data_IF_198291936901
#
_entry.id   IF_198291936901
#
_cell.length_a   1.000
_cell.length_b   1.000
_cell.length_c   1.000
_cell.angle_alpha   90.00
_cell.angle_beta   90.00
_cell.angle_gamma   90.00
#
_symmetry.space_group_name_H-M   'P 1'
#
loop_
_entity.id
_entity.type
_entity.pdbx_description
1 polymer ?
#
# COMPACT_ATOMS: atom_id res chain seq x y z
N UNK A 1 -27.43 -8.94 7.22
CA UNK A 1 -27.05 -8.55 5.51
C UNK A 1 -26.72 -6.56 5.85
N UNK A 2 -27.86 -5.97 6.90
CA UNK A 2 -27.28 -5.32 7.59
C UNK A 2 -26.05 -4.81 7.84
N UNK A 3 -25.23 -5.21 8.61
CA UNK A 3 -24.05 -5.25 9.09
C UNK A 3 -22.96 -4.92 8.30
N UNK A 4 -23.25 -6.40 7.16
CA UNK A 4 -22.14 -6.62 5.85
C UNK A 4 -21.78 -5.40 5.11
N UNK A 5 -23.14 -4.89 5.03
CA UNK A 5 -23.59 -3.51 4.07
C UNK A 5 -23.00 -2.43 4.98
N UNK A 6 -23.18 -1.95 6.11
CA UNK A 6 -22.19 -1.17 7.12
C UNK A 6 -20.96 -1.04 6.88
N UNK A 7 -20.67 -2.78 7.29
CA UNK A 7 -19.08 -2.45 6.93
C UNK A 7 -18.38 -2.56 5.74
N UNK A 8 -19.06 -2.37 4.37
CA UNK A 8 -18.63 -2.56 3.09
C UNK A 8 -18.58 -0.81 3.10
N UNK A 9 -19.37 -0.09 3.60
CA UNK A 9 -19.62 1.33 3.32
C UNK A 9 -18.52 1.91 3.86
N UNK A 10 -17.88 1.57 5.21
CA UNK A 10 -17.32 1.99 6.47
C UNK A 10 -15.92 1.76 5.96
N UNK A 11 -15.47 0.72 4.88
CA UNK A 11 -14.41 0.65 4.70
C UNK A 11 -14.24 1.26 3.66
N UNK A 12 -15.20 1.71 2.31
CA UNK A 12 -15.12 2.42 1.10
C UNK A 12 -14.80 3.99 1.74
N UNK A 13 -15.22 4.37 2.75
CA UNK A 13 -15.08 5.73 2.94
C UNK A 13 -13.90 5.73 3.86
N UNK A 14 -13.21 4.99 4.52
CA UNK A 14 -12.35 4.95 4.77
C UNK A 14 -10.85 4.78 3.94
N UNK A 15 -10.98 4.03 2.97
CA UNK A 15 -10.09 3.61 1.71
C UNK A 15 -10.12 5.40 1.23
N UNK A 16 -11.12 5.77 0.56
CA UNK A 16 -11.52 7.16 0.43
C UNK A 16 -10.84 8.58 1.24
N UNK A 17 -10.56 8.41 2.37
CA UNK A 17 -9.76 9.11 3.26
C UNK A 17 -8.29 8.93 3.48
N UNK A 18 -8.10 7.92 3.24
CA UNK A 18 -6.68 7.18 3.14
C UNK A 18 -6.18 7.50 1.74
N UNK A 19 -7.12 7.36 0.83
CA UNK A 19 -6.49 8.05 -0.45
C UNK A 19 -6.03 9.47 -0.98
N UNK A 20 -7.05 10.57 -0.11
CA UNK A 20 -6.94 11.78 0.11
C UNK A 20 -5.83 12.16 1.30
N UNK A 21 -5.37 11.30 1.68
CA UNK A 21 -4.06 11.34 3.07
C UNK A 21 -2.99 11.08 2.22
N UNK A 22 -3.00 10.03 1.45
CA UNK A 22 -1.74 9.21 0.92
C UNK A 22 -1.75 10.24 -0.16
N UNK A 23 -2.40 11.04 -1.16
CA UNK A 23 -2.00 11.62 -2.67
C UNK A 23 -2.20 13.13 -2.15
N UNK A 24 -1.55 13.52 -0.97
CA UNK A 24 -1.71 14.95 -0.32
C UNK A 24 -3.29 15.68 -0.60
N UNK A 25 -4.18 15.54 -0.96
CA UNK A 25 -5.14 16.26 -1.46
C UNK A 25 -5.70 16.45 0.40
N UNK A 26 -5.26 15.82 1.27
CA UNK A 26 -5.22 15.79 2.78
C UNK A 26 -3.64 16.34 3.14
N UNK A 27 -3.03 17.53 3.38
CA UNK A 27 -1.82 17.28 3.69
C UNK A 27 -1.16 17.20 5.17
N UNK A 28 -0.20 16.71 5.72
CA UNK A 28 0.38 16.69 6.87
C UNK A 28 0.41 17.63 7.53
N UNK A 29 0.08 17.41 8.76
CA UNK A 29 -0.49 18.32 10.02
C UNK A 29 -1.84 19.35 10.01
N UNK A 30 -2.66 19.10 8.21
CA UNK A 30 -3.67 19.84 8.19
C UNK A 30 -4.99 19.11 9.27
N UNK A 31 -5.67 20.14 9.79
CA UNK A 31 -6.64 20.26 10.53
C UNK A 31 -7.83 19.36 10.15
N UNK A 32 -8.49 18.20 10.36
CA UNK A 32 -9.06 16.93 10.02
C UNK A 32 -10.85 17.49 10.50
N UNK A 33 -11.76 18.69 9.61
CA UNK A 33 -13.32 18.60 9.64
C UNK A 33 -13.94 17.44 9.92
N UNK A 34 -14.62 16.87 10.20
CA UNK A 34 -15.78 15.44 10.34
C UNK A 34 -16.83 16.27 9.30
N UNK A 35 -17.09 17.71 9.26
CA UNK A 35 -18.47 17.70 8.99
C UNK A 35 -18.19 18.02 7.51
N UNK A 36 -16.96 18.75 7.06
CA UNK A 36 -16.63 19.14 6.09
C UNK A 36 -16.41 17.76 5.31
N UNK A 37 -15.69 17.04 5.95
CA UNK A 37 -15.82 15.38 5.07
C UNK A 37 -16.92 14.97 4.95
N UNK A 38 -17.76 14.94 5.82
CA UNK A 38 -19.13 14.17 5.41
C UNK A 38 -20.07 14.63 4.32
N UNK A 39 -19.96 16.07 4.10
CA UNK A 39 -20.98 16.97 3.36
C UNK A 39 -20.01 16.51 1.44
N UNK A 40 -18.23 16.45 1.75
CA UNK A 40 -17.91 16.15 0.66
C UNK A 40 -18.18 15.06 0.26
N UNK A 41 -18.26 13.86 1.01
CA UNK A 41 -18.73 12.69 0.58
C UNK A 41 -19.84 12.45 0.70
N UNK A 42 -20.66 13.39 0.93
CA UNK A 42 -22.57 12.91 0.61
C UNK A 42 -22.67 12.25 1.79
N UNK A 43 -22.31 11.86 3.05
CA UNK A 43 -22.98 10.98 3.84
C UNK A 43 -23.06 11.32 5.30
N UNK A 44 -23.55 10.75 6.45
CA UNK A 44 -23.35 11.38 7.84
C UNK A 44 -22.32 11.56 8.50
N UNK A 45 -21.74 12.32 9.75
CA UNK A 45 -20.93 12.53 10.19
C UNK A 45 -20.42 11.40 10.76
N UNK A 46 -21.11 10.08 11.57
CA UNK A 46 -21.17 8.93 12.10
C UNK A 46 -19.95 8.10 11.50
N UNK A 47 -20.03 7.73 10.28
CA UNK A 47 -19.25 6.63 9.28
C UNK A 47 -17.73 7.71 9.44
N UNK A 48 -18.15 8.52 8.96
CA UNK A 48 -16.77 9.72 8.75
C UNK A 48 -15.66 9.43 10.36
N UNK A 49 -16.06 9.60 11.24
CA UNK A 49 -15.70 9.64 12.54
C UNK A 49 -15.24 8.42 12.95
N UNK A 50 -16.10 6.89 12.64
CA UNK A 50 -15.69 5.63 12.69
C UNK A 50 -14.56 5.75 11.80
N UNK A 51 -14.18 6.21 10.44
CA UNK A 51 -13.54 5.67 9.58
C UNK A 51 -12.10 6.99 9.88
N UNK A 52 -12.18 7.72 10.67
CA UNK A 52 -10.72 8.68 11.17
C UNK A 52 -10.41 8.00 12.09
N UNK A 53 -11.27 7.26 13.27
CA UNK A 53 -10.82 6.33 14.50
C UNK A 53 -10.07 5.06 13.37
N UNK A 54 -10.25 4.58 12.87
CA UNK A 54 -9.81 3.44 11.83
C UNK A 54 -8.14 4.00 11.67
N UNK A 55 -8.55 5.26 11.09
CA UNK A 55 -7.16 5.72 10.44
C UNK A 55 -5.96 5.99 11.39
N UNK A 56 -6.64 6.55 12.55
CA UNK A 56 -5.87 6.51 13.48
C UNK A 56 -5.36 5.94 14.50
N UNK A 57 -5.69 4.39 14.43
CA UNK A 57 -4.88 3.49 14.76
C UNK A 57 -4.10 2.57 13.71
N UNK A 58 -3.94 3.05 12.22
CA UNK A 58 -2.97 2.68 11.73
C UNK A 58 -2.17 4.14 11.31
N UNK A 59 -2.11 5.26 12.11
CA UNK A 59 -1.03 6.36 12.49
C UNK A 59 -1.30 7.24 11.09
N UNK A 60 -2.36 7.41 10.47
CA UNK A 60 -2.58 8.20 9.38
C UNK A 60 -3.41 9.48 10.04
N UNK A 61 -3.75 8.93 11.13
CA UNK A 61 -4.29 10.36 11.57
C UNK A 61 -3.96 10.84 13.44
N UNK A 62 -4.35 11.49 13.43
CA UNK A 62 -4.03 11.86 15.10
C UNK A 62 -5.24 12.64 15.51
N UNK A 63 -5.89 12.32 16.25
CA UNK A 63 -7.02 12.19 17.14
C UNK A 63 -6.45 12.94 19.01
N UNK A 64 -6.95 13.92 18.95
CA UNK A 64 -6.48 15.06 20.05
C UNK A 64 -8.42 15.05 20.47
N UNK A 65 -8.31 14.29 21.89
CA UNK A 65 -9.87 14.48 22.86
C UNK A 65 -10.65 15.31 22.47
N UNK A 66 -11.36 16.46 22.62
CA UNK A 66 -12.28 17.48 22.86
C UNK A 66 -11.56 18.59 21.92
N UNK A 67 -10.01 18.66 21.76
CA UNK A 67 -9.32 19.02 20.94
C UNK A 67 -9.54 19.65 19.03
N UNK A 68 -8.64 18.57 18.46
CA UNK A 68 -8.50 18.26 16.74
C UNK A 68 -8.29 17.20 16.45
N UNK A 69 -8.32 16.54 15.46
CA UNK A 69 -8.19 15.68 14.23
C UNK A 69 -6.96 16.22 13.21
N UNK A 70 -6.07 15.62 13.26
CA UNK A 70 -4.99 16.28 12.15
C UNK A 70 -4.72 15.09 11.28
N UNK A 71 -4.37 15.49 10.15
CA UNK A 71 -3.02 14.30 9.29
C UNK A 71 -2.20 14.69 10.01
N UNK A 72 -1.07 13.10 10.26
CA UNK A 72 0.15 12.60 10.78
C UNK A 72 0.95 12.96 10.06
N UNK A 73 2.40 13.67 10.89
CA UNK A 73 3.34 13.94 9.65
C UNK A 73 3.88 12.94 9.26
N UNK A 74 4.96 12.90 8.63
CA UNK A 74 6.01 11.50 8.59
C UNK A 74 7.55 11.93 8.97
N UNK A 75 7.99 11.29 9.92
CA UNK A 75 8.94 12.17 10.88
C UNK A 75 10.59 11.53 9.32
N UNK A 76 11.62 12.52 9.76
CA UNK A 76 12.24 12.27 8.52
C UNK A 76 12.87 10.99 9.45
N UNK A 77 13.71 10.35 8.49
CA UNK A 77 13.90 8.79 8.36
C UNK A 77 12.62 7.74 8.46
N UNK A 78 11.81 8.39 8.15
CA UNK A 78 10.13 7.31 8.55
C UNK A 78 10.33 6.10 7.28
N UNK A 79 11.78 6.29 6.69
CA UNK A 79 11.65 5.32 5.43
C UNK A 79 12.52 4.01 6.40
N UNK A 80 13.31 4.26 6.88
CA UNK A 80 14.41 3.40 7.57
C UNK A 80 13.59 2.63 8.09
N UNK A 81 12.63 3.21 8.85
CA UNK A 81 12.02 2.55 10.13
C UNK A 81 10.65 2.01 9.60
N UNK A 82 9.92 1.87 8.14
CA UNK A 82 9.26 1.14 7.69
C UNK A 82 9.23 0.39 6.55
N UNK A 83 10.46 0.50 5.65
CA UNK A 83 10.73 -0.29 4.88
C UNK A 83 11.20 -1.82 5.36
N UNK A 84 12.23 -1.85 6.52
CA UNK A 84 12.23 -2.96 7.14
C UNK A 84 11.41 -3.95 7.25
N UNK A 85 10.03 -3.91 8.23
CA UNK A 85 9.16 -4.41 8.49
C UNK A 85 8.31 -5.07 7.26
N UNK A 86 8.09 -3.57 6.41
CA UNK A 86 7.52 -4.13 5.14
C UNK A 86 7.88 -5.09 4.18
N UNK A 87 9.50 -5.13 3.93
CA UNK A 87 10.13 -6.03 2.83
C UNK A 87 10.33 -7.37 4.09
N UNK A 88 10.04 -7.69 4.75
CA UNK A 88 10.39 -8.99 5.75
C UNK A 88 8.85 -9.90 5.04
N UNK A 89 7.57 -8.95 5.60
CA UNK A 89 6.49 -8.88 5.16
C UNK A 89 6.21 -9.60 3.86
N UNK A 90 6.57 -8.75 2.89
CA UNK A 90 6.47 -8.78 1.82
C UNK A 90 7.64 -10.40 0.80
N UNK A 91 8.38 -10.37 1.92
CA UNK A 91 8.66 -11.90 1.44
C UNK A 91 8.29 -12.84 1.65
N UNK A 92 7.84 -13.32 3.11
CA UNK A 92 6.91 -14.35 3.27
C UNK A 92 5.43 -14.09 2.57
N UNK A 93 5.37 -13.09 2.06
CA UNK A 93 3.63 -13.14 0.96
C UNK A 93 4.39 -13.77 -0.48
N UNK A 94 5.41 -13.67 -1.13
CA UNK A 94 6.03 -14.14 -2.43
C UNK A 94 6.52 -16.03 -2.12
N UNK A 95 7.15 -15.57 -0.38
CA UNK A 95 7.16 -17.45 -0.34
C UNK A 95 5.74 -18.26 -0.25
N UNK A 96 5.02 -17.59 0.17
CA UNK A 96 3.53 -18.56 0.65
C UNK A 96 3.03 -18.29 -0.83
N UNK A 97 2.82 -17.46 -1.84
CA UNK A 97 2.78 -17.31 -3.33
C UNK A 97 3.18 -18.27 -4.22
N UNK A 98 4.29 -18.81 -3.83
CA UNK A 98 5.23 -19.70 -4.55
C UNK A 98 4.53 -20.96 -4.42
N UNK A 99 3.98 -21.26 -3.40
CA UNK A 99 3.50 -22.65 -3.17
C UNK A 99 1.92 -22.48 -3.40
N UNK A 100 1.05 -21.37 -3.74
CA UNK A 100 -0.07 -21.50 -3.43
C UNK A 100 -0.88 -20.65 -4.98
N UNK A 101 0.25 -20.26 -5.79
CA UNK A 101 -0.36 -19.83 -6.89
C UNK A 101 -0.46 -20.48 -8.25
N UNK A 102 -1.98 -20.24 -8.70
CA UNK A 102 -2.12 -21.00 -9.89
C UNK A 102 -1.81 -20.56 -11.56
N UNK A 103 -2.03 -21.11 -12.52
CA UNK A 103 -1.46 -20.37 -13.52
C UNK A 103 -2.30 -18.82 -14.10
N UNK A 104 -3.55 -18.73 -13.46
CA UNK A 104 -4.38 -17.34 -13.71
C UNK A 104 -3.69 -16.46 -12.65
N UNK A 105 -3.19 -16.82 -11.81
CA UNK A 105 -2.28 -15.73 -10.95
C UNK A 105 -1.05 -15.18 -11.25
N UNK A 106 -0.42 -16.26 -12.12
CA UNK A 106 0.32 -16.08 -12.85
C UNK A 106 0.60 -15.28 -13.97
N UNK A 107 -0.43 -15.28 -14.56
CA UNK A 107 -1.08 -14.44 -15.95
C UNK A 107 -1.04 -12.98 -15.27
N UNK A 108 -1.86 -12.52 -14.91
CA UNK A 108 -2.42 -11.79 -13.73
C UNK A 108 -0.80 -10.69 -13.94
N UNK A 109 0.03 -11.37 -12.59
CA UNK A 109 1.02 -11.08 -12.16
C UNK A 109 2.20 -10.06 -13.43
N UNK A 110 2.21 -11.01 -14.40
CA UNK A 110 2.48 -10.74 -15.82
C UNK A 110 2.18 -9.80 -16.33
N UNK A 111 0.99 -9.00 -16.45
CA UNK A 111 0.21 -8.27 -16.90
C UNK A 111 0.23 -6.83 -16.31
N UNK A 112 0.62 -7.40 -14.83
CA UNK A 112 0.63 -5.69 -14.25
C UNK A 112 1.98 -5.69 -14.10
N UNK A 113 3.34 -6.47 -14.42
CA UNK A 113 4.36 -6.08 -14.50
C UNK A 113 4.68 -5.41 -16.47
N UNK A 114 4.06 -5.55 -17.37
CA UNK A 114 4.05 -5.38 -18.59
C UNK A 114 3.53 -3.86 -18.47
N UNK A 115 2.37 -3.60 -18.02
CA UNK A 115 1.71 -1.84 -17.89
C UNK A 115 2.48 -1.34 -16.67
N UNK A 116 2.83 -1.88 -16.02
CA UNK A 116 4.21 -0.65 -14.91
C UNK A 116 5.46 -0.76 -16.01
N UNK A 117 5.99 -2.07 -16.73
CA UNK A 117 7.32 -1.56 -17.66
C UNK A 117 6.92 -0.08 -18.53
N UNK A 118 5.60 -0.56 -19.08
CA UNK A 118 5.25 0.40 -19.89
C UNK A 118 5.30 2.01 -19.46
N UNK A 119 4.91 1.87 -18.15
CA UNK A 119 4.29 3.33 -17.54
C UNK A 119 5.66 4.25 -17.23
N UNK A 120 6.81 3.08 -16.52
CA UNK A 120 8.39 3.85 -16.30
C UNK A 120 8.90 3.98 -17.78
N UNK A 121 8.87 3.81 -18.75
CA UNK A 121 9.32 3.69 -20.30
C UNK A 121 8.75 5.09 -20.19
N UNK A 122 7.24 5.30 -20.19
CA UNK A 122 7.07 6.83 -20.44
C UNK A 122 7.08 7.75 -19.57
N UNK A 123 7.76 7.39 -18.23
CA UNK A 123 8.26 8.52 -17.38
C UNK A 123 6.61 8.76 -16.67
N UNK A 124 5.55 7.64 -16.86
CA UNK A 124 4.33 8.06 -15.80
C UNK A 124 4.76 7.06 -14.59
N UNK A 125 4.75 8.12 -13.46
CA UNK A 125 5.43 7.44 -12.03
C UNK A 125 3.95 7.38 -11.50
N UNK A 126 2.64 8.08 -11.75
CA UNK A 126 1.78 7.75 -10.79
C UNK A 126 1.09 6.72 -11.68
N UNK A 127 1.33 6.14 -12.99
CA UNK A 127 0.61 4.77 -13.51
C UNK A 127 1.35 3.79 -12.85
N UNK A 128 3.12 3.85 -13.04
CA UNK A 128 3.91 3.24 -12.24
C UNK A 128 3.47 2.75 -10.86
N UNK A 129 3.56 3.50 -10.33
CA UNK A 129 3.55 3.34 -8.67
C UNK A 129 2.10 2.18 -8.64
N UNK A 130 0.61 2.68 -8.94
CA UNK A 130 -0.17 2.37 -9.14
C UNK A 130 -0.46 0.58 -9.54
N UNK A 131 0.77 0.64 -10.89
CA UNK A 131 1.06 -1.03 -11.02
C UNK A 131 1.76 -2.14 -10.15
N UNK A 132 2.58 -1.21 -9.68
CA UNK A 132 3.80 -1.46 -8.81
C UNK A 132 2.51 -2.45 -7.59
N UNK A 133 1.86 -1.25 -7.14
CA UNK A 133 0.98 -1.52 -6.18
C UNK A 133 -0.15 -2.85 -6.22
N UNK A 134 -0.59 -3.26 -7.42
CA UNK A 134 -1.82 -3.57 -7.55
C UNK A 134 -0.71 -5.25 -8.46
N UNK A 135 0.38 -5.32 -8.62
CA UNK A 135 1.45 -6.15 -8.91
C UNK A 135 1.76 -6.93 -7.39
N UNK A 136 2.18 -6.37 -6.25
CA UNK A 136 2.67 -6.54 -4.62
C UNK A 136 1.07 -7.15 -3.91
N UNK A 137 0.49 -6.31 -4.46
CA UNK A 137 -0.86 -6.70 -3.69
C UNK A 137 -1.46 -7.89 -3.96
N UNK A 138 -1.22 -8.37 -5.36
CA UNK A 138 -1.93 -9.49 -6.05
C UNK A 138 -0.94 -10.82 -5.33
N UNK A 139 0.28 -10.48 -4.99
CA UNK A 139 1.13 -11.56 -4.30
C UNK A 139 0.61 -12.03 -2.96
N UNK A 140 0.21 -10.75 -2.15
CA UNK A 140 -0.40 -10.36 -0.32
C UNK A 140 -1.89 -11.57 -1.03
N UNK A 141 -2.51 -11.20 -1.89
CA UNK A 141 -3.80 -11.73 -2.39
C UNK A 141 -3.58 -13.84 -2.09
N UNK A 142 -2.71 -13.52 -3.26
CA UNK A 142 -2.66 -15.34 -3.15
C UNK A 142 -2.66 -15.69 -1.84
N UNK A 143 -1.60 -15.03 -1.08
CA UNK A 143 -1.69 -16.20 0.68
C UNK A 143 -2.72 -16.39 1.30
N UNK A 144 -3.89 -15.55 0.75
CA UNK A 144 -4.96 -16.24 1.82
C UNK A 144 -5.00 -15.55 3.16
N UNK A 145 -4.50 -15.21 3.80
CA UNK A 145 -3.75 -14.44 4.80
C UNK A 145 -4.45 -13.21 5.26
N UNK A 146 -5.41 -13.21 5.72
CA UNK A 146 -5.76 -11.71 6.25
C UNK A 146 -5.25 -11.03 7.27
N UNK A 147 -3.85 -11.37 8.38
CA UNK A 147 -3.15 -11.04 8.91
C UNK A 147 -2.17 -10.55 8.79
N UNK A 148 -1.68 -10.96 7.35
CA UNK A 148 -0.52 -10.93 6.74
C UNK A 148 -1.04 -9.80 6.28
N UNK A 149 -2.16 -9.57 5.30
CA UNK A 149 -2.75 -8.22 4.11
C UNK A 149 -3.18 -7.34 5.03
N UNK A 150 -3.43 -7.37 6.20
CA UNK A 150 -3.76 -6.25 7.50
C UNK A 150 -2.58 -5.37 8.10
N UNK A 151 -1.72 -5.97 7.90
CA UNK A 151 -0.41 -5.70 8.33
C UNK A 151 0.84 -5.09 7.33
N UNK A 152 0.69 -5.52 5.98
CA UNK A 152 1.34 -5.08 4.54
C UNK A 152 0.31 -3.55 4.36
N UNK A 153 -1.31 -3.41 4.32
CA UNK A 153 -1.64 -2.69 4.21
C UNK A 153 -1.44 -1.58 4.85
N UNK A 154 -1.52 -1.06 6.25
CA UNK A 154 -0.94 -0.24 7.21
C UNK A 154 0.68 -0.05 6.88
N UNK A 155 1.70 -0.71 6.37
CA UNK A 155 2.89 -0.29 5.86
C UNK A 155 3.03 0.58 4.65
N UNK A 156 2.38 -0.37 3.68
CA UNK A 156 2.10 0.15 2.69
C UNK A 156 1.60 1.80 2.83
N UNK A 157 0.22 1.99 3.09
CA UNK A 157 -0.22 3.47 3.03
C UNK A 157 1.01 4.67 3.69
N UNK A 158 1.55 4.07 4.39
CA UNK A 158 2.78 5.16 4.61
C UNK A 158 3.89 4.80 3.93
N UNK A 159 4.39 4.01 3.22
CA UNK A 159 5.13 3.83 1.85
C UNK A 159 4.66 5.02 0.95
N UNK A 160 3.44 4.43 0.46
CA UNK A 160 2.95 5.68 -0.48
C UNK A 160 2.97 6.91 0.14
N UNK A 161 3.01 7.24 0.97
CA UNK A 161 2.83 8.76 1.41
C UNK A 161 4.50 9.55 1.32
N UNK A 162 5.24 8.76 1.50
CA UNK A 162 6.58 8.56 1.30
C UNK A 162 6.84 9.16 -0.61
N UNK A 163 6.58 7.95 -0.88
CA UNK A 163 6.52 8.33 -2.73
C UNK A 163 6.24 9.56 -2.78
N UNK A 164 4.86 10.30 -2.84
CA UNK A 164 4.80 11.54 -2.91
C UNK A 164 5.44 12.81 -2.62
N UNK A 165 5.70 12.63 -1.32
CA UNK A 165 6.46 13.26 -0.46
C UNK A 165 8.10 13.53 -1.03
N UNK A 166 8.47 12.69 -1.23
CA UNK A 166 10.33 12.58 -1.75
C UNK A 166 10.20 11.74 -3.21
N UNK A 167 9.30 12.05 -4.12
CA UNK A 167 9.72 11.73 -5.77
C UNK A 167 10.30 10.24 -5.90
N UNK A 168 10.31 8.90 -5.04
CA UNK A 168 10.73 8.24 -5.11
C UNK A 168 10.49 7.40 -6.38
N UNK A 169 11.74 7.46 -7.05
CA UNK A 169 11.22 6.98 -8.70
C UNK A 169 11.39 4.97 -8.72
N UNK A 170 10.17 4.69 -9.23
CA UNK A 170 10.16 3.29 -9.47
C UNK A 170 10.94 3.15 -10.69
N UNK A 171 12.11 2.09 -11.02
CA UNK A 171 12.85 2.18 -12.35
C UNK A 171 12.93 0.84 -12.85
N UNK A 172 13.78 0.62 -13.95
CA UNK A 172 13.75 -0.37 -14.89
C UNK A 172 14.42 -1.74 -14.09
N UNK A 173 15.15 -1.70 -13.11
CA UNK A 173 15.47 -2.45 -12.20
C UNK A 173 14.27 -3.13 -11.31
N UNK A 174 13.11 -2.18 -11.44
CA UNK A 174 12.17 -2.97 -10.30
C UNK A 174 11.14 -3.83 -11.36
N UNK A 175 10.92 -3.83 -12.54
CA UNK A 175 10.51 -3.98 -13.75
C UNK A 175 11.34 -5.80 -13.65
N UNK A 176 12.83 -5.84 -14.06
CA UNK A 176 13.24 -7.01 -13.47
C UNK A 176 13.41 -7.57 -12.44
N UNK A 177 13.24 -7.20 -11.09
CA UNK A 177 12.64 -8.06 -10.31
C UNK A 177 11.32 -8.48 -10.02
N UNK A 178 10.32 -7.94 -10.68
CA UNK A 178 9.20 -8.24 -10.96
C UNK A 178 9.08 -9.80 -11.92
N UNK A 179 9.80 -9.76 -12.93
CA UNK A 179 10.08 -10.76 -13.73
C UNK A 179 10.67 -12.12 -12.90
N UNK A 180 11.39 -11.39 -12.30
CA UNK A 180 12.37 -12.97 -11.18
C UNK A 180 11.39 -13.13 -10.17
N UNK A 181 10.77 -12.32 -10.09
CA UNK A 181 9.42 -12.63 -8.63
C UNK A 181 8.65 -14.04 -9.27
N UNK A 182 8.21 -13.38 -10.34
CA UNK A 182 7.25 -13.99 -11.00
C UNK A 182 7.38 -15.46 -11.93
N UNK A 183 8.86 -15.70 -11.91
CA UNK A 183 9.80 -16.68 -12.36
C UNK A 183 9.48 -17.68 -11.56
N UNK A 184 10.27 -17.03 -10.51
CA UNK A 184 10.65 -17.65 -9.18
C UNK A 184 8.92 -18.35 -8.78
N UNK A 185 7.87 -17.63 -8.40
CA UNK A 185 7.05 -18.13 -8.08
C UNK A 185 6.40 -19.05 -8.89
N UNK A 186 6.12 -19.24 -10.50
CA UNK A 186 5.97 -20.22 -11.24
C UNK A 186 6.64 -21.11 -11.09
N UNK A 187 8.35 -21.38 -10.82
CA UNK A 187 8.79 -22.43 -10.25
C UNK A 187 8.79 -23.21 -9.14
N UNK A 188 7.84 -22.33 -7.93
CA UNK A 188 7.36 -22.81 -7.18
C UNK A 188 9.05 -22.74 -6.18
N UNK A 189 9.50 -21.88 -6.42
CA UNK A 189 11.29 -21.60 -5.58
C UNK A 189 10.69 -20.60 -4.25
N UNK A 190 9.89 -20.74 -3.52
CA UNK A 190 10.10 -20.27 -2.27
C UNK A 190 10.84 -19.35 -1.90
N UNK A 191 11.88 -20.12 -1.58
CA UNK A 191 12.98 -19.31 -0.88
C UNK A 191 13.68 -17.86 -2.07
N UNK A 192 13.72 -18.59 -3.15
CA UNK A 192 14.38 -17.37 -3.99
C UNK A 192 13.15 -16.19 -4.49
N UNK A 193 11.61 -16.58 -4.21
CA UNK A 193 10.42 -15.57 -4.62
C UNK A 193 10.77 -14.45 -3.31
N UNK A 194 10.96 -15.13 -2.10
CA UNK A 194 10.91 -14.32 -1.09
C UNK A 194 12.39 -13.16 -0.97
N UNK A 195 13.60 -13.97 -1.39
CA UNK A 195 14.55 -13.49 -1.02
C UNK A 195 14.68 -12.41 -2.64
N UNK A 196 14.12 -12.31 -3.24
CA UNK A 196 14.12 -11.22 -4.54
C UNK A 196 13.16 -10.06 -3.86
N UNK A 197 12.17 -10.84 -3.71
CA UNK A 197 10.53 -9.73 -3.35
C UNK A 197 11.28 -8.80 -1.71
N UNK A 198 12.39 -9.30 -1.22
CA UNK A 198 12.70 -8.80 0.34
C UNK A 198 13.68 -7.83 -0.18
N UNK A 199 14.86 -7.85 -1.22
CA UNK A 199 15.73 -7.14 -1.77
C UNK A 199 14.96 -5.77 -2.65
N UNK A 200 13.80 -6.33 -3.29
CA UNK A 200 13.42 -5.09 -3.95
C UNK A 200 12.90 -4.10 -2.93
N UNK A 201 12.54 -4.46 -1.98
CA UNK A 201 11.71 -3.02 -1.34
C UNK A 201 13.05 -2.62 -0.08
N UNK A 202 14.29 -3.16 -0.18
CA UNK A 202 15.16 -3.14 1.14
C UNK A 202 16.21 -1.96 0.09
N UNK A 203 16.22 -1.89 -1.27
CA UNK A 203 16.73 -1.58 -2.57
C UNK A 203 16.45 0.05 -2.28
N UNK A 204 15.25 0.42 -2.21
CA UNK A 204 14.24 1.52 -2.00
C UNK A 204 15.08 1.91 -0.63
N UNK A 205 15.75 1.69 0.46
CA UNK A 205 16.10 2.18 1.71
C UNK A 205 17.85 2.87 1.09
N UNK A 206 18.34 1.95 0.57
CA UNK A 206 19.46 2.54 -0.01
C UNK A 206 19.87 3.53 -1.14
N UNK A 207 19.10 4.03 -1.49
CA UNK A 207 18.82 4.92 -2.46
C UNK A 207 18.65 6.07 -2.09
N UNK A 208 17.87 6.18 -0.51
CA UNK A 208 17.52 7.46 -0.20
C UNK A 208 18.45 7.81 1.51
N UNK A 209 19.25 6.53 1.29
CA UNK A 209 20.04 7.24 3.15
C UNK A 209 21.52 7.24 2.30
#
# INVERSE_FOLDING_TARGET
>A
LHRLIRRQRQMCIRDRIQEWIVDGTLVPNEKINDAQLANALGISRTPVREALQLLALQGLVAMKPGVSTYVTELEDGAMGKILPPLSVLQALAAQTAADMADENDIKELQSYNKVFEKAIKNKDYFAALKQDEHFHGKIVKICDNAYLESSINVLQAHVRRLFFKNEIILSEESVLEHKQIIEAIKNKDAKKAGDIAKSNWERSVDNYC
#
